data_IF_125888878035
#
_entry.id   IF_125888878035
#
_cell.length_a   1.000
_cell.length_b   1.000
_cell.length_c   1.000
_cell.angle_alpha   90.00
_cell.angle_beta   90.00
_cell.angle_gamma   90.00
#
_symmetry.space_group_name_H-M   'P 1'
#
loop_
_entity.id
_entity.type
_entity.pdbx_description
1 polymer ?
#
# COMPACT_ATOMS: atom_id res chain seq x y z
N UNK A 1 -3.07 15.76 -5.43
CA UNK A 1 -3.89 15.21 -4.90
C UNK A 1 -3.93 13.62 -4.19
N UNK A 2 -4.50 13.36 -3.33
CA UNK A 2 -3.68 12.25 -2.20
C UNK A 2 -4.95 10.98 -2.39
N UNK A 3 -5.05 10.35 -3.01
CA UNK A 3 -5.67 9.00 -3.24
C UNK A 3 -6.22 8.36 -1.98
N UNK A 4 -5.20 8.35 -1.48
CA UNK A 4 -5.85 7.20 0.05
C UNK A 4 -5.64 8.56 1.15
N UNK A 5 -6.77 8.29 2.42
CA UNK A 5 -6.79 8.68 3.41
C UNK A 5 -5.50 8.30 4.21
N UNK A 6 -5.34 9.73 4.95
CA UNK A 6 -4.52 9.68 6.19
C UNK A 6 -4.23 8.25 7.05
N UNK A 7 -5.32 7.94 7.38
CA UNK A 7 -5.78 7.33 8.39
C UNK A 7 -4.91 5.32 7.94
N UNK A 8 -5.42 5.47 6.45
CA UNK A 8 -5.01 4.08 5.46
C UNK A 8 -3.58 3.80 5.41
N UNK A 9 -3.02 5.15 5.10
CA UNK A 9 -1.69 5.46 5.00
C UNK A 9 -0.79 4.96 6.30
N UNK A 10 -1.65 5.25 7.44
CA UNK A 10 -0.78 5.03 8.38
C UNK A 10 -1.04 3.51 8.60
N UNK A 11 -2.06 2.60 8.61
CA UNK A 11 -2.10 1.48 8.95
C UNK A 11 -1.38 0.78 7.67
N UNK A 12 -1.00 1.13 6.80
CA UNK A 12 0.14 0.33 5.69
C UNK A 12 1.09 0.41 6.38
N UNK A 13 1.61 1.46 6.92
CA UNK A 13 2.89 1.91 7.26
C UNK A 13 3.08 0.97 8.46
N UNK A 14 2.29 0.54 9.27
CA UNK A 14 2.32 -0.54 10.28
C UNK A 14 2.47 -2.16 9.76
N UNK A 15 1.83 -2.46 8.77
CA UNK A 15 1.70 -3.62 8.08
C UNK A 15 3.48 -4.39 8.29
N UNK A 16 4.16 -3.72 7.55
CA UNK A 16 5.62 -4.54 7.77
C UNK A 16 6.16 -4.84 8.89
N UNK A 17 5.69 -4.46 10.12
CA UNK A 17 6.20 -5.12 11.34
C UNK A 17 5.19 -6.56 12.10
N UNK A 18 4.48 -6.69 11.18
CA UNK A 18 3.48 -7.70 11.29
C UNK A 18 3.96 -9.22 10.47
N UNK A 19 5.10 -9.30 9.30
CA UNK A 19 5.21 -9.72 8.66
C UNK A 19 7.27 -9.97 8.78
N UNK A 20 7.17 -11.49 8.80
CA UNK A 20 8.80 -11.75 8.72
C UNK A 20 9.86 -10.91 7.76
N UNK A 21 9.05 -10.92 6.73
CA UNK A 21 9.66 -9.47 5.54
C UNK A 21 8.83 -9.10 5.23
N UNK A 22 9.64 -7.48 5.41
CA UNK A 22 8.36 -6.35 5.19
C UNK A 22 8.01 -6.23 3.89
N UNK A 23 8.60 -6.72 2.75
CA UNK A 23 7.84 -6.74 1.56
C UNK A 23 6.63 -7.55 1.53
N UNK A 24 6.34 -8.25 2.01
CA UNK A 24 4.90 -9.28 2.16
C UNK A 24 3.95 -8.51 2.81
N UNK A 25 4.27 -7.70 3.16
CA UNK A 25 3.19 -6.25 3.27
C UNK A 25 2.64 -5.91 2.56
N UNK A 26 3.28 -6.00 0.76
CA UNK A 26 2.23 -5.51 0.06
C UNK A 26 0.99 -6.13 -0.45
N UNK A 27 0.93 -7.10 -0.68
CA UNK A 27 -0.29 -7.58 -0.47
C UNK A 27 -1.53 -7.04 0.16
N UNK A 28 -1.46 -7.25 1.66
CA UNK A 28 -2.40 -6.74 2.52
C UNK A 28 -2.01 -4.92 2.28
N UNK A 29 -1.62 -4.48 1.90
CA UNK A 29 -1.53 -3.30 1.36
C UNK A 29 -2.28 -2.67 0.80
N UNK A 30 -2.56 -3.11 -0.32
CA UNK A 30 -3.08 -2.97 -1.80
C UNK A 30 -4.41 -3.28 -1.36
N UNK A 31 -4.71 -4.94 -0.71
CA UNK A 31 -5.96 -4.69 0.36
C UNK A 31 -6.91 -4.07 0.93
N UNK A 32 -6.16 -2.88 1.68
CA UNK A 32 -6.55 -1.77 2.42
C UNK A 32 -6.82 -1.01 1.44
N UNK A 33 -6.24 -0.48 0.56
CA UNK A 33 -5.90 0.54 -0.84
C UNK A 33 -7.08 0.46 -1.46
N UNK A 34 -7.38 -0.70 -1.92
CA UNK A 34 -8.43 -1.36 -2.66
C UNK A 34 -10.27 -1.90 -1.94
N UNK A 35 -10.07 -1.34 -0.27
CA UNK A 35 -11.25 -1.44 0.23
C UNK A 35 -12.02 0.24 0.93
N UNK A 36 -10.95 1.46 0.55
CA UNK A 36 -11.00 2.38 0.44
C UNK A 36 -11.25 3.07 -1.02
N UNK A 37 -11.35 2.89 -1.86
CA UNK A 37 -11.79 3.17 -3.05
C UNK A 37 -12.28 2.28 -4.12
N UNK A 38 -13.06 0.79 -3.85
CA UNK A 38 -13.43 -0.24 -4.53
C UNK A 38 -12.85 -0.41 -5.49
N UNK A 39 -11.69 -0.36 -5.87
CA UNK A 39 -10.90 -0.71 -6.85
C UNK A 39 -9.55 -0.15 -6.50
N UNK A 40 -8.53 -0.62 -7.30
CA UNK A 40 -7.12 -0.54 -7.50
C UNK A 40 -6.66 0.51 -8.19
N UNK A 41 -6.32 1.83 -7.97
CA UNK A 41 -5.49 2.97 -9.18
C UNK A 41 -4.45 3.05 -9.01
N UNK A 42 -3.62 3.37 -10.03
CA UNK A 42 -2.03 3.70 -10.16
C UNK A 42 -1.59 4.61 -9.14
N UNK A 43 -2.56 5.50 -8.99
CA UNK A 43 -2.75 6.73 -7.71
C UNK A 43 -2.07 5.76 -6.18
N UNK A 44 -3.23 4.88 -6.51
CA UNK A 44 -3.04 4.35 -4.35
C UNK A 44 -2.11 3.86 -5.32
N UNK A 45 -1.58 2.89 -5.61
CA UNK A 45 -0.56 1.98 -5.74
C UNK A 45 0.84 2.71 -5.71
N UNK A 46 0.86 4.11 -5.95
CA UNK A 46 2.14 4.53 -5.65
C UNK A 46 1.84 4.94 -4.70
N UNK A 47 0.92 5.48 -4.06
CA UNK A 47 0.73 5.67 -2.15
C UNK A 47 1.13 4.63 -1.41
N UNK A 48 0.44 3.58 -1.86
CA UNK A 48 1.15 2.34 -1.15
C UNK A 48 2.46 2.34 -1.37
N UNK A 49 3.11 2.21 -2.60
CA UNK A 49 4.68 1.89 -2.41
C UNK A 49 5.15 2.65 -1.61
N UNK A 50 5.11 4.06 -1.66
CA UNK A 50 5.93 5.30 -0.99
C UNK A 50 5.71 5.11 0.58
N UNK A 51 4.83 4.48 0.86
CA UNK A 51 3.75 3.70 2.30
C UNK A 51 4.81 2.79 2.87
N UNK A 52 5.05 1.74 2.09
CA UNK A 52 5.97 0.86 1.99
C UNK A 52 7.40 0.81 2.29
N UNK A 53 8.06 2.24 1.58
CA UNK A 53 9.26 2.16 1.00
C UNK A 53 9.89 1.39 -0.10
N UNK A 54 8.85 1.01 -1.18
CA UNK A 54 9.42 0.25 -2.25
C UNK A 54 9.03 1.03 -3.15
N UNK A 55 9.59 0.45 -4.30
CA UNK A 55 9.49 0.65 -5.99
C UNK A 55 8.09 0.71 -6.32
N UNK A 56 7.66 1.40 -6.83
CA UNK A 56 6.29 1.85 -7.48
C UNK A 56 5.93 0.47 -8.43
N UNK A 57 7.01 0.07 -9.45
CA UNK A 57 7.49 -0.65 -10.36
C UNK A 57 7.14 -2.22 -9.54
N UNK A 58 7.73 -2.37 -8.70
CA UNK A 58 7.32 -4.04 -8.05
C UNK A 58 5.90 -3.64 -7.46
N UNK A 59 5.16 -2.74 -6.81
CA UNK A 59 4.26 -3.07 -6.17
C UNK A 59 2.94 -2.83 -7.58
N UNK A 60 3.30 -2.55 -8.67
CA UNK A 60 2.65 -2.57 -9.87
C UNK A 60 2.59 -3.66 -10.41
N UNK A 61 3.46 -4.98 -10.11
CA UNK A 61 4.03 -6.19 -10.90
C UNK A 61 3.53 -7.26 -9.81
N UNK A 62 3.07 -7.10 -8.73
CA UNK A 62 2.55 -7.80 -7.59
C UNK A 62 0.74 -8.56 -7.63
#
# INVERSE_FOLDING_TARGET
MTALSQHVIDEIRELPARFPQPRSAVMPALDLAQEELGHLTPDAMTEVAAALNLDAGYVEGV
#
